data_IF_310649887536
#
_entry.id   IF_310649887536
#
_cell.length_a   1.000
_cell.length_b   1.000
_cell.length_c   1.000
_cell.angle_alpha   90.00
_cell.angle_beta   90.00
_cell.angle_gamma   90.00
#
_symmetry.space_group_name_H-M   'P 1'
#
loop_
_entity.id
_entity.type
_entity.pdbx_description
1 polymer ?
#
# COMPACT_ATOMS: atom_id res chain seq x y z
N UNK A 1 -6.70 12.00 -17.86
CA UNK A 1 -7.39 11.71 -16.57
C UNK A 1 -6.94 11.15 -15.83
N UNK A 2 -7.55 11.27 -14.31
CA UNK A 2 -7.01 10.32 -13.11
C UNK A 2 -7.65 9.00 -13.09
N UNK A 3 -6.25 8.60 -13.00
CA UNK A 3 -7.08 6.86 -12.84
C UNK A 3 -6.33 6.41 -11.39
N UNK A 4 -6.93 5.14 -10.71
CA UNK A 4 -6.76 4.76 -9.54
C UNK A 4 -6.74 3.19 -9.85
N UNK A 5 -5.65 3.01 -9.83
CA UNK A 5 -5.87 1.04 -9.79
C UNK A 5 -5.00 0.53 -8.64
N UNK A 6 -6.49 -0.42 -8.03
CA UNK A 6 -6.14 -1.56 -6.80
C UNK A 6 -5.83 -2.50 -7.33
N UNK A 7 -4.23 -2.57 -7.04
CA UNK A 7 -3.53 -4.18 -7.13
C UNK A 7 -4.30 -5.29 -5.70
N UNK A 8 -4.86 -6.53 -6.06
CA UNK A 8 -4.94 -7.48 -5.00
C UNK A 8 -3.50 -7.84 -4.48
N UNK A 9 -3.10 -7.75 -3.73
CA UNK A 9 -1.57 -8.12 -2.71
C UNK A 9 -1.52 -9.51 -3.45
N UNK A 10 -1.94 -10.65 -3.57
CA UNK A 10 -1.58 -12.25 -3.97
C UNK A 10 -0.94 -12.01 -5.42
N UNK A 11 -1.56 -10.99 -6.33
CA UNK A 11 -0.85 -10.84 -8.03
C UNK A 11 0.26 -10.54 -7.66
N UNK A 12 0.76 -9.95 -6.78
CA UNK A 12 2.24 -8.99 -6.61
C UNK A 12 3.45 -10.12 -6.04
N UNK A 13 2.75 -11.60 -5.92
CA UNK A 13 3.82 -12.72 -5.23
C UNK A 13 4.87 -13.32 -6.52
N UNK A 14 4.02 -13.38 -7.96
CA UNK A 14 4.43 -14.05 -9.10
C UNK A 14 4.70 -12.62 -10.21
N UNK A 15 6.80 -12.79 -10.34
CA UNK A 15 6.95 -12.00 -11.39
C UNK A 15 6.40 -11.94 -12.51
N UNK A 16 5.80 -13.10 -13.49
CA UNK A 16 5.39 -12.87 -14.30
C UNK A 16 4.33 -11.80 -14.73
N UNK A 17 3.35 -12.39 -13.67
CA UNK A 17 1.66 -11.48 -12.93
C UNK A 17 2.88 -9.76 -13.24
N UNK A 18 3.40 -9.78 -12.03
CA UNK A 18 4.13 -8.28 -11.90
C UNK A 18 4.47 -7.59 -12.99
N UNK A 19 5.08 -8.31 -13.80
CA UNK A 19 5.84 -7.36 -15.34
C UNK A 19 3.80 -7.17 -16.05
N UNK A 20 3.83 -8.07 -16.64
CA UNK A 20 2.17 -7.85 -17.05
C UNK A 20 1.69 -6.79 -16.61
N UNK A 21 1.38 -6.74 -15.27
CA UNK A 21 0.60 -5.71 -14.57
C UNK A 21 1.43 -4.00 -14.58
N UNK A 22 2.75 -4.09 -14.67
CA UNK A 22 3.37 -3.23 -14.89
C UNK A 22 3.35 -2.81 -16.62
N UNK A 23 3.59 -3.45 -17.20
CA UNK A 23 3.67 -2.79 -18.90
C UNK A 23 2.40 -2.29 -19.08
N UNK A 24 1.28 -3.16 -18.45
CA UNK A 24 -0.09 -2.36 -19.03
C UNK A 24 -0.35 -1.08 -18.01
N UNK A 25 -0.09 -0.81 -16.94
CA UNK A 25 -0.45 0.70 -15.79
C UNK A 25 0.87 1.89 -16.86
N UNK A 26 2.13 1.05 -17.15
CA UNK A 26 3.45 1.61 -17.61
C UNK A 26 2.63 2.89 -19.19
N UNK A 27 2.04 2.33 -20.05
CA UNK A 27 1.24 2.10 -21.48
C UNK A 27 0.12 3.16 -21.19
N UNK A 28 -0.26 3.21 -19.98
CA UNK A 28 -1.43 3.99 -19.60
C UNK A 28 -1.23 5.04 -18.88
N UNK A 29 0.32 5.00 -18.54
CA UNK A 29 0.90 6.48 -17.90
C UNK A 29 1.52 6.98 -19.15
N UNK A 30 2.08 6.54 -19.76
CA UNK A 30 2.46 7.35 -21.22
C UNK A 30 1.81 7.90 -22.03
N UNK A 31 0.06 6.77 -21.99
CA UNK A 31 -1.08 7.61 -22.97
C UNK A 31 -1.35 9.05 -22.20
N UNK A 32 -0.45 9.73 -21.20
CA UNK A 32 -0.78 11.23 -20.82
C UNK A 32 -2.11 10.78 -19.38
N UNK A 33 -2.08 9.26 -19.18
CA UNK A 33 -3.09 9.73 -17.56
C UNK A 33 -2.14 9.43 -16.38
N UNK A 34 -2.90 10.13 -15.20
CA UNK A 34 -2.34 10.62 -14.55
C UNK A 34 -2.85 9.63 -13.43
N UNK A 35 -1.91 8.51 -12.79
CA UNK A 35 -1.97 6.92 -12.70
C UNK A 35 -1.23 7.19 -11.16
N UNK A 36 -2.39 6.91 -10.27
CA UNK A 36 -2.41 6.41 -8.47
C UNK A 36 -2.18 5.16 -8.66
N UNK A 37 -1.28 4.07 -8.20
CA UNK A 37 -1.25 2.85 -8.33
C UNK A 37 -1.32 2.39 -6.72
N UNK A 38 -2.53 1.39 -6.34
CA UNK A 38 -2.72 1.28 -4.48
C UNK A 38 -2.50 0.01 -4.34
N UNK A 39 -1.80 -0.98 -3.65
CA UNK A 39 -1.55 -2.30 -3.52
C UNK A 39 -1.83 -2.77 -2.35
N UNK A 40 -1.90 -4.50 -1.89
CA UNK A 40 -2.54 -4.46 -0.56
C UNK A 40 -0.98 -5.71 -0.51
N UNK A 41 -1.19 -6.72 0.22
CA UNK A 41 0.01 -7.71 0.53
C UNK A 41 -0.67 -8.95 1.58
N UNK A 42 -1.70 -9.19 1.84
CA UNK A 42 -2.18 -10.21 3.10
C UNK A 42 -1.32 -11.32 3.15
N UNK A 43 -1.27 -11.82 1.97
CA UNK A 43 -0.48 -13.43 2.03
C UNK A 43 0.69 -13.06 2.21
N UNK A 44 1.74 -11.89 1.87
CA UNK A 44 3.24 -12.37 2.41
C UNK A 44 2.89 -11.69 3.57
N UNK A 45 2.18 -10.65 3.76
CA UNK A 45 2.59 -10.46 5.24
C UNK A 45 2.09 -11.35 6.19
N UNK A 46 0.96 -12.12 6.04
CA UNK A 46 0.53 -13.38 6.98
C UNK A 46 1.87 -14.39 7.35
N UNK A 47 2.46 -14.65 5.64
CA UNK A 47 3.92 -15.68 5.40
C UNK A 47 5.11 -15.25 6.11
N UNK A 48 5.34 -13.20 6.53
CA UNK A 48 6.18 -13.10 7.03
C UNK A 48 6.35 -13.05 8.60
N UNK A 49 4.98 -12.40 9.46
CA UNK A 49 4.51 -13.32 10.40
C UNK A 49 4.98 -14.13 11.19
N UNK A 50 4.62 -15.26 10.06
CA UNK A 50 5.06 -16.74 10.15
C UNK A 50 6.33 -17.06 10.84
N UNK A 51 7.43 -16.48 9.94
CA UNK A 51 8.39 -16.34 9.30
C UNK A 51 8.94 -15.78 11.00
N UNK A 52 8.41 -15.01 11.43
CA UNK A 52 8.76 -14.10 12.79
C UNK A 52 8.66 -14.56 13.87
N UNK A 53 7.83 -15.66 14.14
CA UNK A 53 6.86 -16.19 15.03
C UNK A 53 5.77 -15.06 15.98
N UNK A 54 5.51 -14.59 14.89
CA UNK A 54 4.59 -13.48 15.88
C UNK A 54 2.82 -14.03 15.22
N UNK A 55 2.03 -14.51 16.48
CA UNK A 55 0.76 -14.56 15.90
C UNK A 55 -0.07 -13.99 15.26
N UNK A 56 -0.83 -14.32 14.50
CA UNK A 56 -2.15 -13.43 13.64
C UNK A 56 -3.11 -14.05 14.30
N UNK A 57 -3.80 -12.73 14.59
CA UNK A 57 -5.18 -13.22 15.70
C UNK A 57 -6.48 -12.24 14.92
N UNK A 58 -7.53 -12.44 14.62
CA UNK A 58 -8.52 -12.69 14.09
C UNK A 58 -10.18 -12.42 15.06
N UNK A 59 -10.78 -11.09 14.62
CA UNK A 59 -12.05 -11.02 15.48
C UNK A 59 -13.04 -10.35 13.87
N UNK A 60 -14.13 -11.46 13.64
CA UNK A 60 -15.09 -10.83 12.96
C UNK A 60 -14.51 -10.81 11.70
N UNK A 61 -13.67 -11.67 11.00
CA UNK A 61 -13.02 -11.37 9.77
C UNK A 61 -11.46 -10.51 9.73
N UNK A 62 -11.66 -9.57 10.36
CA UNK A 62 -10.80 -8.65 11.06
C UNK A 62 -9.42 -9.12 11.76
N UNK A 63 -8.30 -9.14 11.04
CA UNK A 63 -7.06 -8.93 12.07
C UNK A 63 -7.11 -8.03 12.84
N UNK A 64 -6.71 -8.50 14.47
CA UNK A 64 -6.45 -7.67 15.29
C UNK A 64 -4.78 -7.69 14.70
N UNK A 65 -4.34 -6.04 14.56
CA UNK A 65 -2.80 -5.68 14.40
C UNK A 65 -2.44 -5.12 15.35
N UNK A 66 -1.77 -5.84 16.32
CA UNK A 66 -0.83 -5.31 17.86
C UNK A 66 0.58 -4.59 17.31
N UNK A 67 1.29 -4.27 17.80
CA UNK A 67 2.48 -3.10 17.17
C UNK A 67 3.64 -3.71 16.58
N UNK A 68 3.87 -5.27 16.72
CA UNK A 68 4.47 -6.45 16.12
C UNK A 68 4.10 -6.26 14.60
N UNK A 69 2.96 -6.41 14.88
CA UNK A 69 2.19 -6.75 13.74
C UNK A 69 1.79 -5.79 12.55
N UNK A 70 2.07 -4.49 13.13
CA UNK A 70 2.08 -3.18 12.49
C UNK A 70 3.62 -3.14 11.42
N UNK A 71 4.65 -3.39 12.43
CA UNK A 71 5.56 -3.21 12.24
C UNK A 71 6.05 -3.78 10.85
N UNK A 72 5.50 -5.32 10.75
CA UNK A 72 5.61 -6.11 9.85
C UNK A 72 4.77 -5.73 8.57
N UNK A 73 3.95 -5.05 8.97
CA UNK A 73 2.51 -5.00 7.88
C UNK A 73 3.41 -3.36 6.90
N UNK A 74 4.24 -2.80 7.83
CA UNK A 74 5.02 -1.40 7.36
C UNK A 74 6.24 -2.14 6.43
N UNK A 75 7.08 -2.55 7.12
CA UNK A 75 8.54 -3.75 6.13
C UNK A 75 7.86 -4.49 4.72
N UNK A 76 6.44 -5.10 4.89
CA UNK A 76 5.81 -5.87 4.12
C UNK A 76 5.46 -4.93 3.34
N UNK A 77 4.75 -3.81 3.49
CA UNK A 77 3.44 -3.51 2.14
C UNK A 77 4.73 -2.68 1.95
N UNK A 78 5.44 -1.31 2.57
CA UNK A 78 6.39 0.05 1.82
C UNK A 78 7.19 -0.68 1.61
N UNK A 79 8.00 -1.56 2.29
CA UNK A 79 9.25 -2.06 2.19
C UNK A 79 8.69 -2.90 0.38
N UNK A 80 9.16 -4.36 0.81
CA UNK A 80 9.47 -5.24 -0.22
C UNK A 80 8.33 -4.96 -1.58
N UNK A 81 7.35 -5.00 -1.11
CA UNK A 81 5.85 -4.87 -2.22
C UNK A 81 6.09 -4.02 -3.26
N UNK A 82 5.85 -2.70 -2.39
CA UNK A 82 5.53 -1.77 -2.90
C UNK A 82 6.81 -1.60 -4.02
N UNK A 83 8.39 -1.64 -3.36
CA UNK A 83 9.76 -0.92 -4.05
C UNK A 83 9.58 -2.21 -5.11
N UNK A 84 9.15 -3.42 -5.12
CA UNK A 84 8.72 -4.61 -6.22
C UNK A 84 8.02 -4.07 -7.49
N UNK A 85 7.14 -3.61 -6.96
CA UNK A 85 6.15 -2.83 -8.09
C UNK A 85 6.74 -1.32 -8.84
N UNK A 86 7.00 -0.59 -7.58
CA UNK A 86 7.53 0.88 -8.55
C UNK A 86 8.87 0.14 -9.12
N UNK A 87 9.72 -0.34 -9.05
CA UNK A 87 11.00 -0.84 -9.77
C UNK A 87 10.35 -1.71 -11.34
N UNK A 88 9.06 -2.60 -11.15
CA UNK A 88 8.44 -2.97 -12.29
C UNK A 88 8.46 -2.51 -13.32
N UNK A 89 7.35 -1.34 -12.69
CA UNK A 89 7.31 0.18 -13.74
C UNK A 89 7.95 0.62 -14.25
N UNK A 90 9.06 1.07 -13.81
CA UNK A 90 10.06 1.73 -13.84
C UNK A 90 10.59 1.10 -14.84
N UNK A 91 10.84 -0.10 -15.01
CA UNK A 91 11.61 -1.25 -15.69
C UNK A 91 11.04 -0.43 -17.27
N UNK A 92 9.76 -0.64 -17.27
CA UNK A 92 9.09 -0.53 -18.67
C UNK A 92 8.87 1.26 -19.12
N UNK A 93 9.88 1.54 -18.75
CA UNK A 93 10.03 2.77 -19.09
C UNK A 93 9.43 4.04 -18.49
N UNK A 94 8.02 3.93 -17.60
CA UNK A 94 7.60 4.81 -16.59
C UNK A 94 8.23 5.24 -15.44
N UNK A 95 9.02 6.15 -15.23
CA UNK A 95 9.48 6.73 -13.84
C UNK A 95 8.36 6.58 -12.94
N UNK A 96 8.27 5.53 -11.81
CA UNK A 96 7.64 5.13 -11.04
C UNK A 96 7.84 5.82 -9.54
N UNK A 97 7.57 6.35 -8.38
CA UNK A 97 8.09 6.06 -7.31
C UNK A 97 6.77 5.45 -5.70
N UNK A 98 7.84 4.68 -5.28
CA UNK A 98 6.90 4.18 -4.55
C UNK A 98 6.97 5.02 -2.94
N UNK A 99 6.10 5.46 -2.59
CA UNK A 99 5.45 6.39 -1.81
C UNK A 99 4.66 5.43 -0.49
N UNK A 100 4.25 6.19 1.51
CA UNK A 100 3.73 5.21 1.80
C UNK A 100 2.85 6.34 2.88
N UNK A 101 2.30 6.37 3.60
CA UNK A 101 1.26 7.21 4.69
C UNK A 101 2.51 7.97 5.47
N UNK A 102 3.41 8.09 5.68
CA UNK A 102 4.39 8.80 6.07
C UNK A 102 4.77 10.18 4.58
N UNK A 103 5.32 9.74 3.90
CA UNK A 103 6.03 10.56 2.53
C UNK A 103 4.40 11.49 2.37
N UNK A 104 5.13 12.56 2.83
CA UNK A 104 4.48 14.05 2.54
C UNK A 104 3.01 14.27 3.77
N UNK A 105 2.78 12.92 4.68
CA UNK A 105 1.61 12.81 5.50
C UNK A 105 0.39 12.21 4.51
N UNK A 106 0.79 11.89 3.14
CA UNK A 106 -0.06 11.61 1.76
C UNK A 106 -1.22 11.15 2.28
N UNK A 107 -1.12 9.91 3.30
CA UNK A 107 -3.01 9.39 3.60
C UNK A 107 -3.04 9.61 5.03
N UNK A 108 -3.97 9.85 5.96
CA UNK A 108 -4.30 10.21 7.09
C UNK A 108 -5.52 9.00 7.66
N UNK A 109 -5.48 8.47 8.56
CA UNK A 109 -6.33 7.44 9.29
C UNK A 109 -6.59 7.72 10.98
N UNK A 110 -7.64 7.16 11.01
CA UNK A 110 -8.01 7.20 12.40
C UNK A 110 -7.80 5.88 12.92
N UNK A 111 -8.19 5.41 14.04
CA UNK A 111 -8.13 4.11 14.38
C UNK A 111 -9.61 3.19 14.41
N UNK A 112 -10.07 2.13 14.05
CA UNK A 112 -11.01 1.94 13.68
C UNK A 112 -11.84 1.13 15.15
N UNK A 113 -13.20 1.71 15.59
CA UNK A 113 -13.51 1.35 16.52
C UNK A 113 -14.50 0.20 16.05
N UNK A 114 -14.10 -0.95 16.68
CA UNK A 114 -14.66 -2.54 16.68
C UNK A 114 -16.05 -2.87 17.87
N UNK A 115 -17.40 -2.43 18.39
CA UNK A 115 -17.78 -2.96 19.32
C UNK A 115 -18.10 -4.22 19.61
N UNK A 116 -17.47 -5.05 19.44
CA UNK A 116 -17.12 -6.52 19.18
C UNK A 116 -15.94 -7.08 19.90
N UNK A 117 -14.91 -5.98 19.98
CA UNK A 117 -13.12 -6.06 20.45
C UNK A 117 -13.33 -5.38 21.22
N UNK A 118 -13.51 -5.99 23.00
CA UNK A 118 -12.87 -5.31 23.95
C UNK A 118 -11.30 -4.72 23.53
N UNK A 119 -11.09 -3.42 23.60
CA UNK A 119 -9.35 -3.18 23.38
C UNK A 119 -9.54 -3.01 22.12
N UNK A 120 -10.05 -2.93 21.21
CA UNK A 120 -10.03 -2.69 19.57
C UNK A 120 -9.27 -4.09 18.78
N UNK A 121 -8.92 -3.07 17.85
CA UNK A 121 -8.63 -4.06 16.38
C UNK A 121 -6.96 -3.93 16.31
N UNK A 122 -6.52 -2.90 17.48
CA UNK A 122 -5.46 -2.63 17.83
C UNK A 122 -4.97 -1.32 16.19
N UNK A 123 -3.91 -1.57 15.68
CA UNK A 123 -3.19 -0.53 14.43
C UNK A 123 -4.32 -0.72 13.23
N UNK A 124 -5.60 -0.98 13.31
CA UNK A 124 -6.29 -1.08 12.50
C UNK A 124 -7.38 0.36 11.64
N UNK A 125 -7.44 1.17 10.84
CA UNK A 125 -8.38 1.95 10.71
C UNK A 125 -8.79 2.92 9.43
N UNK A 126 -9.50 3.67 8.83
CA UNK A 126 -10.18 3.98 7.99
C UNK A 126 -9.38 5.48 7.75
N UNK A 127 -9.28 5.63 6.85
CA UNK A 127 -8.70 7.03 5.62
C UNK A 127 -9.60 8.27 6.37
N UNK A 128 -8.86 9.20 6.67
CA UNK A 128 -9.56 10.65 6.80
C UNK A 128 -9.31 11.90 5.99
N UNK A 129 -8.15 11.58 5.22
CA UNK A 129 -7.51 12.46 5.02
C UNK A 129 -6.37 11.90 3.97
N UNK A 130 -6.15 13.00 2.11
CA UNK A 130 -5.28 12.60 1.68
C UNK A 130 -4.55 14.10 1.30
N UNK A 131 -3.40 14.02 1.26
CA UNK A 131 -2.80 15.01 0.96
C UNK A 131 -2.53 15.17 -0.84
N UNK A 132 -3.57 15.21 -1.42
CA UNK A 132 -4.11 15.64 -2.82
C UNK A 132 -3.12 16.31 -3.68
N UNK A 133 -2.08 17.36 -3.07
CA UNK A 133 -1.36 18.34 -3.51
C UNK A 133 -0.04 17.89 -3.95
N UNK A 134 0.34 16.73 -2.84
CA UNK A 134 1.53 15.59 -2.83
C UNK A 134 1.62 15.02 -4.44
N UNK A 135 0.26 14.03 -4.30
CA UNK A 135 0.11 12.95 -5.38
C UNK A 135 0.03 13.96 -6.89
N UNK A 136 -0.32 15.35 -7.11
CA UNK A 136 -0.13 16.19 -7.68
C UNK A 136 0.56 16.37 -8.44
N UNK A 137 1.45 17.03 -7.67
CA UNK A 137 2.97 17.46 -7.47
C UNK A 137 3.98 16.22 -8.31
N UNK A 138 3.70 14.53 -7.89
CA UNK A 138 4.08 13.63 -8.59
C UNK A 138 3.90 13.42 -9.68
N UNK A 139 2.76 13.62 -10.29
CA UNK A 139 2.22 13.78 -11.49
C UNK A 139 2.77 14.78 -12.75
N UNK A 140 2.50 15.95 -12.21
CA UNK A 140 3.35 17.12 -12.72
C UNK A 140 4.72 16.68 -13.14
N UNK A 141 5.60 16.00 -12.15
CA UNK A 141 6.88 15.51 -12.42
C UNK A 141 6.75 14.30 -13.38
N UNK A 142 5.70 13.96 -13.97
CA UNK A 142 5.54 12.81 -15.07
C UNK A 142 5.85 11.71 -14.34
N UNK A 143 5.97 11.18 -12.53
CA UNK A 143 6.12 10.32 -11.87
C UNK A 143 4.70 9.39 -11.85
N UNK A 144 5.30 8.44 -11.41
CA UNK A 144 4.04 7.56 -11.09
C UNK A 144 4.05 7.19 -9.43
N UNK A 145 2.96 7.58 -8.91
CA UNK A 145 3.13 6.90 -7.52
C UNK A 145 2.75 5.66 -6.84
N UNK A 146 3.38 5.12 -6.44
CA UNK A 146 2.68 3.42 -6.23
C UNK A 146 2.77 3.54 -4.17
N UNK A 147 1.41 3.12 -4.32
CA UNK A 147 1.01 3.06 -2.01
C UNK A 147 0.68 2.32 -1.91
N UNK A 148 1.31 1.54 -0.37
CA UNK A 148 0.50 0.64 -0.30
C UNK A 148 -0.71 0.92 0.72
N UNK A 149 -1.71 0.26 0.93
CA UNK A 149 -2.63 0.33 1.96
C UNK A 149 -2.39 0.70 3.22
N UNK A 150 -1.84 1.61 3.51
CA UNK A 150 -1.50 2.17 5.13
C UNK A 150 -1.57 3.49 5.15
N UNK A 151 -2.27 3.44 6.16
CA UNK A 151 -2.70 5.34 7.05
C UNK A 151 -1.86 5.58 8.28
N UNK A 152 -1.55 7.17 8.06
CA UNK A 152 -0.57 7.59 9.54
C UNK A 152 -1.99 8.23 10.12
N UNK A 153 -2.06 7.59 11.45
CA UNK A 153 -2.27 7.40 12.81
C UNK A 153 -2.29 9.41 13.18
N UNK A 154 -3.28 9.66 14.09
CA UNK A 154 -3.40 11.33 14.49
C UNK A 154 -2.26 11.05 15.44
N UNK A 155 -1.45 10.24 15.97
CA UNK A 155 -1.20 10.05 17.25
C UNK A 155 0.76 10.22 16.59
N UNK A 156 1.07 10.13 15.30
CA UNK A 156 2.47 9.86 14.75
C UNK A 156 3.25 11.06 14.35
#
# INVERSE_FOLDING_TARGET
MRIVIKFAGALLEDDATVRSLARQVAALAQQGHEILVVHGGGRLFTATLKRMAIESKFVSGLRVTDREARDVAVMVFAGLLNKRLAAAISAEGQPAVGISAADARCFVAEPMVHNEVEGGLGFVGYLTGLNAQFIESLWHEGLLPVAPCLGLGSDS
#
